data_IF_433306374396
#
_entry.id   IF_433306374396
#
_cell.length_a   1.000
_cell.length_b   1.000
_cell.length_c   1.000
_cell.angle_alpha   90.00
_cell.angle_beta   90.00
_cell.angle_gamma   90.00
#
_symmetry.space_group_name_H-M   'P 1'
#
loop_
_entity.id
_entity.type
_entity.pdbx_description
1 polymer ?
#
# COMPACT_ATOMS: atom_id res chain seq x y z
N UNK A 1 -9.06 -46.19 -38.28
CA UNK A 1 -8.75 -44.96 -38.21
C UNK A 1 -9.03 -44.28 -36.71
N UNK A 2 -10.05 -44.75 -35.93
CA UNK A 2 -10.31 -43.79 -34.87
C UNK A 2 -9.23 -43.83 -33.54
N UNK A 3 -7.96 -44.56 -33.68
CA UNK A 3 -7.10 -44.72 -33.14
C UNK A 3 -5.84 -43.05 -33.31
N UNK A 4 -5.67 -43.08 -33.97
CA UNK A 4 -5.06 -41.87 -34.99
C UNK A 4 -5.92 -40.25 -35.16
N UNK A 5 -7.12 -40.32 -34.78
CA UNK A 5 -7.99 -39.57 -34.62
C UNK A 5 -7.87 -39.01 -33.32
N UNK A 6 -7.71 -39.95 -32.11
CA UNK A 6 -7.27 -39.69 -30.91
C UNK A 6 -5.83 -39.85 -30.77
N UNK A 7 -4.88 -39.66 -31.21
CA UNK A 7 -3.67 -39.45 -30.96
C UNK A 7 -3.57 -37.83 -31.57
N UNK A 8 -4.28 -37.96 -32.27
CA UNK A 8 -3.94 -36.15 -33.10
C UNK A 8 -4.81 -35.17 -32.45
N UNK A 9 -5.34 -35.52 -31.00
CA UNK A 9 -5.95 -34.59 -30.23
C UNK A 9 -5.34 -34.52 -29.44
N UNK A 10 -4.72 -35.62 -28.87
CA UNK A 10 -4.08 -35.21 -27.82
C UNK A 10 -2.33 -34.60 -27.73
N UNK A 11 -2.21 -34.77 -29.35
CA UNK A 11 -0.94 -33.66 -29.46
C UNK A 11 -1.55 -32.48 -30.07
N UNK A 12 -2.84 -31.94 -30.53
CA UNK A 12 -3.03 -30.71 -30.63
C UNK A 12 -3.52 -30.12 -29.08
N UNK A 13 -3.69 -30.74 -27.74
CA UNK A 13 -4.20 -30.14 -26.84
C UNK A 13 -2.50 -29.94 -26.25
N UNK A 14 -1.34 -30.81 -26.52
CA UNK A 14 0.03 -30.14 -25.90
C UNK A 14 0.40 -29.25 -26.40
N UNK A 15 0.21 -29.22 -27.65
CA UNK A 15 0.74 -28.17 -28.49
C UNK A 15 0.35 -26.72 -27.83
N UNK A 16 -0.86 -26.73 -27.85
CA UNK A 16 -2.07 -25.41 -27.31
C UNK A 16 -1.50 -25.21 -25.92
N UNK A 17 -1.24 -26.17 -25.05
CA UNK A 17 -1.17 -25.62 -23.92
C UNK A 17 1.19 -25.34 -23.39
N UNK A 18 1.33 -26.08 -24.28
CA UNK A 18 3.04 -25.54 -24.51
C UNK A 18 2.31 -23.63 -25.34
N UNK A 19 1.99 -23.83 -26.44
CA UNK A 19 1.80 -22.77 -26.90
C UNK A 19 1.53 -21.41 -25.92
N UNK A 20 0.43 -21.48 -25.24
CA UNK A 20 0.05 -20.84 -24.03
C UNK A 20 0.67 -20.25 -22.75
N UNK A 21 1.66 -21.62 -22.80
CA UNK A 21 2.39 -21.20 -20.96
C UNK A 21 4.08 -20.58 -21.87
N UNK A 22 4.46 -20.24 -23.10
CA UNK A 22 5.20 -19.69 -23.70
C UNK A 22 5.28 -18.55 -23.56
N UNK A 23 3.50 -18.15 -24.36
CA UNK A 23 3.29 -17.05 -24.33
C UNK A 23 2.77 -15.97 -22.98
N UNK A 24 2.81 -17.04 -21.90
CA UNK A 24 2.42 -16.27 -20.36
C UNK A 24 3.67 -15.80 -20.00
N UNK A 25 4.91 -16.49 -20.22
CA UNK A 25 6.25 -16.76 -19.67
C UNK A 25 6.97 -15.06 -20.28
N UNK A 26 6.47 -14.78 -21.28
CA UNK A 26 7.18 -14.02 -22.27
C UNK A 26 6.61 -12.39 -21.58
N UNK A 27 4.88 -12.95 -21.26
CA UNK A 27 4.37 -11.43 -20.84
C UNK A 27 4.77 -11.40 -19.43
N UNK A 28 5.16 -12.54 -18.39
CA UNK A 28 5.51 -11.93 -17.43
C UNK A 28 7.00 -11.38 -17.07
N UNK A 29 7.83 -11.94 -18.11
CA UNK A 29 9.32 -11.39 -17.91
C UNK A 29 9.11 -9.78 -18.95
N UNK A 30 8.10 -9.50 -19.61
CA UNK A 30 7.82 -8.37 -19.76
C UNK A 30 7.36 -7.50 -18.93
N UNK A 31 6.61 -7.74 -18.20
CA UNK A 31 6.07 -7.28 -16.76
C UNK A 31 7.04 -6.66 -15.72
N UNK A 32 7.80 -7.99 -15.51
CA UNK A 32 8.67 -7.65 -14.37
C UNK A 32 9.10 -6.91 -14.71
N UNK A 33 10.19 -6.50 -15.92
CA UNK A 33 11.01 -5.74 -16.31
C UNK A 33 10.40 -4.13 -16.19
N UNK A 34 9.00 -3.79 -17.18
CA UNK A 34 8.29 -2.69 -16.84
C UNK A 34 8.22 -2.00 -15.62
N UNK A 35 7.66 -3.09 -14.25
CA UNK A 35 7.33 -3.35 -12.97
C UNK A 35 8.52 -2.58 -12.11
N UNK A 36 9.77 -3.28 -12.56
CA UNK A 36 10.91 -3.15 -11.54
C UNK A 36 11.12 -1.75 -11.97
N UNK A 37 11.27 -1.66 -13.71
CA UNK A 37 11.29 -0.08 -13.92
C UNK A 37 10.99 0.69 -13.00
N UNK A 38 9.53 1.07 -12.90
CA UNK A 38 8.82 1.97 -12.13
C UNK A 38 9.15 1.82 -10.70
N UNK A 39 9.83 1.05 -10.38
CA UNK A 39 10.25 0.65 -8.96
C UNK A 39 11.19 1.55 -8.32
N UNK A 40 12.51 1.16 -9.18
CA UNK A 40 13.29 1.36 -9.40
C UNK A 40 13.14 3.75 -9.26
N UNK A 41 12.90 4.02 -10.66
CA UNK A 41 12.17 4.99 -10.50
C UNK A 41 11.88 5.87 -9.63
N UNK A 42 10.65 5.74 -9.07
CA UNK A 42 10.05 6.29 -7.69
C UNK A 42 10.68 5.88 -6.30
N UNK A 43 11.50 4.57 -6.49
CA UNK A 43 12.15 4.97 -4.93
C UNK A 43 13.81 5.35 -5.23
N UNK A 44 14.43 5.48 -6.34
CA UNK A 44 15.71 5.96 -6.64
C UNK A 44 16.70 5.11 -5.62
N UNK A 45 16.32 3.97 -5.78
CA UNK A 45 16.94 2.91 -5.45
C UNK A 45 16.87 1.23 -5.97
N UNK A 46 17.89 0.40 -6.12
CA UNK A 46 17.94 -0.46 -6.79
C UNK A 46 16.52 -1.43 -6.57
N UNK A 47 15.90 -2.53 -7.20
CA UNK A 47 15.06 -3.49 -6.57
C UNK A 47 14.46 -4.13 -7.96
N UNK A 48 13.69 -5.09 -7.68
CA UNK A 48 13.16 -5.95 -8.63
C UNK A 48 11.69 -6.46 -7.97
N UNK A 49 10.82 -6.08 -8.82
CA UNK A 49 9.26 -6.59 -9.00
C UNK A 49 8.83 -7.86 -9.87
N UNK A 50 8.62 -9.11 -9.05
CA UNK A 50 8.57 -10.04 -10.16
C UNK A 50 7.23 -10.13 -10.12
N UNK A 51 6.52 -10.88 -11.38
CA UNK A 51 5.22 -11.56 -11.28
C UNK A 51 4.70 -12.55 -10.99
N UNK A 52 4.44 -13.33 -9.54
CA UNK A 52 4.28 -14.30 -9.11
C UNK A 52 3.42 -14.88 -9.82
N UNK A 53 2.26 -14.66 -10.10
CA UNK A 53 0.94 -15.21 -10.88
C UNK A 53 0.43 -14.15 -12.15
N UNK A 54 -0.26 -15.04 -13.00
CA UNK A 54 -1.49 -14.16 -13.99
C UNK A 54 -2.61 -15.30 -14.02
N UNK A 55 -4.03 -14.32 -13.57
CA UNK A 55 -5.02 -15.45 -13.83
C UNK A 55 -5.77 -14.67 -14.68
N UNK A 56 -6.11 -15.10 -15.91
CA UNK A 56 -7.00 -14.59 -16.89
C UNK A 56 -8.31 -15.28 -17.08
N UNK A 57 -9.05 -14.21 -16.72
CA UNK A 57 -11.06 -14.39 -16.92
C UNK A 57 -11.42 -14.68 -18.03
N UNK A 58 -11.41 -14.94 -19.33
CA UNK A 58 -11.97 -14.59 -20.42
C UNK A 58 -13.79 -14.60 -20.40
N UNK A 59 -14.44 -15.08 -19.57
CA UNK A 59 -15.90 -14.88 -19.27
C UNK A 59 -16.08 -14.05 -18.52
N UNK A 60 -15.13 -13.50 -17.53
CA UNK A 60 -15.66 -12.26 -16.65
C UNK A 60 -14.60 -10.99 -17.26
N UNK A 61 -14.00 -11.06 -17.98
CA UNK A 61 -12.72 -9.70 -18.92
C UNK A 61 -12.10 -9.46 -17.87
N UNK A 62 -11.52 -10.42 -16.76
CA UNK A 62 -10.61 -9.88 -15.81
C UNK A 62 -9.07 -10.00 -15.76
N UNK A 63 -8.55 -9.75 -15.69
CA UNK A 63 -7.09 -9.43 -15.73
C UNK A 63 -6.54 -9.54 -14.57
N UNK A 64 -6.13 -10.53 -13.62
CA UNK A 64 -5.55 -10.38 -12.42
C UNK A 64 -4.24 -10.06 -12.27
N UNK A 65 -3.12 -9.65 -11.83
CA UNK A 65 -1.68 -10.53 -11.72
C UNK A 65 -1.19 -9.66 -10.31
N UNK A 66 -0.56 -10.83 -9.38
CA UNK A 66 -0.17 -11.14 -8.57
C UNK A 66 1.38 -10.65 -8.61
N UNK A 67 1.76 -9.89 -7.85
CA UNK A 67 3.47 -9.47 -7.48
C UNK A 67 4.07 -9.78 -6.34
N UNK A 68 5.19 -10.30 -5.93
CA UNK A 68 5.95 -10.38 -4.95
C UNK A 68 5.86 -8.62 -3.91
N UNK A 69 6.41 -8.84 -2.60
CA UNK A 69 6.00 -8.20 -2.02
C UNK A 69 6.58 -6.41 -2.63
N UNK A 70 7.85 -6.59 -2.96
CA UNK A 70 8.46 -5.34 -3.17
C UNK A 70 7.50 -4.30 -3.93
N UNK A 71 6.72 -4.77 -4.76
CA UNK A 71 5.50 -3.82 -5.19
C UNK A 71 4.89 -2.52 -4.07
N UNK A 72 4.57 -3.60 -2.68
CA UNK A 72 3.59 -3.06 -1.81
C UNK A 72 4.42 -1.88 -0.94
N UNK A 73 5.95 -1.86 -1.33
CA UNK A 73 7.07 -0.82 -0.66
C UNK A 73 6.62 0.82 -1.39
N UNK A 74 6.59 0.71 -2.56
CA UNK A 74 6.60 1.97 -3.19
C UNK A 74 5.52 3.00 -2.44
N UNK A 75 5.73 4.24 -2.66
CA UNK A 75 5.16 5.25 -1.76
C UNK A 75 3.43 5.34 -2.87
N UNK A 76 2.71 4.53 -2.72
CA UNK A 76 1.30 4.07 -3.64
C UNK A 76 0.52 6.19 -3.83
N UNK A 77 0.00 6.33 -4.35
CA UNK A 77 -0.22 7.29 -4.82
C UNK A 77 -1.21 6.96 -6.06
N UNK A 78 -2.18 8.20 -6.48
CA UNK A 78 -2.68 7.49 -7.55
C UNK A 78 -2.29 7.71 -8.92
N UNK A 79 -1.40 8.69 -9.30
CA UNK A 79 -0.46 8.14 -10.47
C UNK A 79 0.27 7.47 -10.74
N UNK A 80 0.95 6.51 -9.40
CA UNK A 80 1.73 5.56 -9.38
C UNK A 80 1.14 4.44 -9.78
N UNK A 81 -0.34 4.25 -9.41
CA UNK A 81 -0.82 3.62 -9.37
C UNK A 81 -1.53 3.33 -11.04
N UNK A 82 -1.81 3.99 -11.31
CA UNK A 82 -2.17 5.12 -12.53
C UNK A 82 -1.19 4.43 -13.82
N UNK A 83 0.45 4.66 -13.70
CA UNK A 83 1.86 4.20 -14.03
C UNK A 83 1.90 3.04 -14.79
N UNK A 84 1.32 2.31 -12.94
CA UNK A 84 1.27 0.78 -13.27
C UNK A 84 0.61 0.34 -13.69
N UNK A 85 -0.93 0.35 -14.14
CA UNK A 85 -1.92 -0.21 -14.34
C UNK A 85 -1.68 0.21 -16.29
N UNK A 86 -1.14 1.43 -16.81
CA UNK A 86 -1.49 1.78 -18.08
C UNK A 86 0.22 1.03 -18.65
N UNK A 87 1.42 0.96 -17.73
CA UNK A 87 2.57 -0.32 -18.17
C UNK A 87 1.75 -1.54 -18.27
N UNK A 88 0.97 -2.25 -17.64
CA UNK A 88 0.41 -3.69 -17.83
C UNK A 88 0.02 -3.46 -18.71
N UNK A 89 -1.32 -2.35 -19.27
CA UNK A 89 -2.24 -2.49 -20.17
C UNK A 89 -1.32 -2.35 -21.77
N UNK A 90 0.26 -1.74 -21.67
CA UNK A 90 0.74 -1.47 -22.92
C UNK A 90 1.52 -3.36 -23.55
N UNK A 91 1.56 -4.18 -22.39
CA UNK A 91 1.79 -5.62 -22.53
C UNK A 91 0.75 -6.43 -23.14
N UNK A 92 -0.16 -5.72 -22.65
CA UNK A 92 -1.80 -6.63 -23.05
C UNK A 92 -1.92 -6.76 -24.58
N UNK A 93 -2.55 -8.02 -25.36
CA UNK A 93 -3.46 -7.82 -26.89
C UNK A 93 -4.51 -6.64 -26.17
N UNK A 94 -4.45 -6.52 -28.02
CA UNK A 94 -6.02 -5.16 -28.24
C UNK A 94 -7.21 -6.19 -27.32
N UNK A 95 -7.44 -7.20 -27.20
CA UNK A 95 -8.69 -8.03 -26.45
C UNK A 95 -8.33 -7.35 -25.16
N UNK A 96 -7.40 -8.18 -24.40
CA UNK A 96 -7.28 -7.62 -23.22
C UNK A 96 -6.94 -6.55 -22.58
N UNK A 97 -6.77 -5.44 -23.40
CA UNK A 97 -6.88 -4.21 -22.92
C UNK A 97 -8.47 -3.82 -22.31
N UNK A 98 -9.11 -4.26 -22.68
CA UNK A 98 -10.73 -4.47 -22.70
C UNK A 98 -10.76 -4.60 -21.31
N UNK A 99 -10.15 -6.14 -20.61
CA UNK A 99 -10.29 -6.45 -19.33
C UNK A 99 -10.69 -5.59 -18.07
N UNK A 100 -11.15 -5.56 -17.05
CA UNK A 100 -11.12 -5.41 -15.83
C UNK A 100 -9.24 -5.65 -15.61
N UNK A 101 -8.78 -5.07 -15.07
CA UNK A 101 -7.28 -5.39 -14.62
C UNK A 101 -7.30 -5.24 -12.81
N UNK A 102 -6.79 -5.95 -12.35
CA UNK A 102 -6.44 -5.93 -10.68
C UNK A 102 -5.13 -6.49 -10.28
N UNK A 103 -4.50 -5.21 -9.55
CA UNK A 103 -3.05 -5.86 -9.27
C UNK A 103 -3.03 -5.94 -7.51
N UNK A 104 -2.18 -6.88 -7.28
CA UNK A 104 -1.86 -7.55 -6.15
C UNK A 104 -0.77 -7.44 -5.92
N UNK A 105 -0.24 -7.15 -4.49
CA UNK A 105 0.78 -7.59 -3.85
C UNK A 105 0.49 -7.47 -2.04
N UNK A 106 1.36 -8.46 -1.63
CA UNK A 106 1.33 -8.73 -0.32
C UNK A 106 -0.10 -9.15 0.12
N UNK A 107 -0.98 -9.64 -1.12
CA UNK A 107 -2.45 -10.09 -1.52
C UNK A 107 -3.17 -9.14 -0.95
N UNK A 108 -3.05 -7.76 -0.94
CA UNK A 108 -3.55 -6.60 -1.39
C UNK A 108 -3.70 -5.84 -2.91
N UNK A 109 -5.12 -5.44 -3.17
CA UNK A 109 -4.93 -4.74 -4.56
C UNK A 109 -4.42 -3.44 -4.33
N UNK A 110 -3.38 -3.25 -5.49
CA UNK A 110 -2.34 -2.09 -4.92
C UNK A 110 -3.30 -0.30 -4.99
N UNK A 111 -4.54 -0.37 -5.51
CA UNK A 111 -5.51 0.84 -5.72
C UNK A 111 -5.91 0.98 -4.45
N UNK A 112 -5.59 0.03 -3.21
CA UNK A 112 -6.57 0.09 -1.99
C UNK A 112 -5.27 0.61 -1.19
N UNK A 113 -4.25 0.49 -1.40
CA UNK A 113 -3.34 0.74 -0.77
C UNK A 113 -2.99 2.33 -1.04
N UNK A 114 -3.53 3.73 -1.88
CA UNK A 114 -3.20 4.59 -1.49
C UNK A 114 -4.33 5.28 -0.17
N UNK A 115 -3.50 5.94 0.48
CA UNK A 115 -4.01 6.68 1.71
C UNK A 115 -4.74 7.16 1.41
N UNK A 116 -5.83 7.57 2.35
CA UNK A 116 -7.14 8.68 1.96
C UNK A 116 -6.86 10.29 2.10
N UNK A 117 -5.52 10.37 2.71
CA UNK A 117 -4.95 11.81 2.53
C UNK A 117 -4.96 12.48 1.11
N UNK A 118 -4.19 10.83 0.13
CA UNK A 118 -3.69 11.27 -1.15
C UNK A 118 -4.70 11.32 -2.01
N UNK A 119 -5.91 10.63 -1.62
CA UNK A 119 -7.25 10.48 -2.86
C UNK A 119 -7.70 11.67 -3.34
N UNK A 120 -7.82 11.82 -4.28
CA UNK A 120 -8.06 12.86 -5.18
C UNK A 120 -9.58 12.00 -5.12
N UNK A 121 -10.35 11.00 -5.84
CA UNK A 121 -11.39 10.83 -6.09
C UNK A 121 -12.09 10.20 -4.74
N UNK A 122 -12.89 9.49 -4.28
CA UNK A 122 -13.85 8.86 -3.36
C UNK A 122 -12.78 8.15 -2.07
N UNK A 123 -12.65 8.76 -0.91
CA UNK A 123 -11.88 8.32 0.19
C UNK A 123 -12.67 7.15 0.79
N UNK A 124 -12.03 6.30 1.57
CA UNK A 124 -12.55 5.17 1.99
C UNK A 124 -12.86 5.70 3.37
N UNK A 125 -14.35 5.69 3.50
CA UNK A 125 -14.44 5.64 5.12
C UNK A 125 -13.98 4.49 5.60
N UNK A 126 -14.26 3.19 5.83
CA UNK A 126 -13.72 2.57 6.77
C UNK A 126 -12.21 3.17 7.10
N UNK A 127 -11.57 3.28 6.67
CA UNK A 127 -10.20 4.21 7.19
C UNK A 127 -10.12 5.39 7.82
N UNK A 128 -11.35 6.11 7.60
CA UNK A 128 -11.47 7.89 8.31
C UNK A 128 -11.65 7.70 9.70
N UNK A 129 -11.16 7.69 10.89
CA UNK A 129 -11.49 7.98 12.63
C UNK A 129 -13.00 8.38 12.85
N UNK A 130 -13.81 7.87 12.56
CA UNK A 130 -14.92 8.30 12.67
C UNK A 130 -15.32 8.76 14.36
N UNK A 131 -14.34 9.19 15.01
CA UNK A 131 -14.43 9.85 16.37
C UNK A 131 -14.68 11.09 15.79
N UNK A 132 -15.65 11.92 17.19
CA UNK A 132 -16.04 13.31 16.47
C UNK A 132 -14.74 13.59 17.43
N UNK A 133 -13.86 14.69 16.52
CA UNK A 133 -12.43 14.99 17.38
C UNK A 133 -12.92 15.58 18.78
N UNK A 134 -13.45 15.34 20.13
CA UNK A 134 -13.07 15.86 20.90
C UNK A 134 -11.82 17.24 20.98
N UNK A 135 -12.34 18.40 21.76
CA UNK A 135 -10.83 19.79 21.75
C UNK A 135 -10.44 18.69 22.57
N UNK A 136 -9.02 19.51 22.05
CA UNK A 136 -7.63 18.76 22.85
C UNK A 136 -8.05 19.28 24.33
N UNK A 137 -7.41 18.01 25.06
CA UNK A 137 -7.57 18.27 26.75
C UNK A 137 -6.63 18.96 27.20
N UNK A 138 -5.60 19.70 26.13
CA UNK A 138 -5.00 20.86 26.72
C UNK A 138 -5.03 22.33 26.05
N UNK A 139 -5.81 23.12 25.88
CA UNK A 139 -5.92 24.14 25.38
C UNK A 139 -4.90 25.13 25.10
N UNK A 140 -4.80 25.74 26.30
CA UNK A 140 -3.93 27.07 26.39
C UNK A 140 -2.71 26.87 27.20
N UNK A 141 -1.77 26.04 26.88
CA UNK A 141 -0.71 26.11 27.78
C UNK A 141 0.44 27.82 27.84
N UNK A 142 0.09 28.76 26.74
CA UNK A 142 0.44 29.95 26.80
C UNK A 142 -0.74 30.67 27.64
N UNK A 143 -1.00 30.75 28.61
CA UNK A 143 -1.77 31.77 28.97
C UNK A 143 -0.83 33.24 28.85
N UNK A 144 -1.65 34.64 28.42
CA UNK A 144 -0.83 35.76 28.58
C UNK A 144 -0.23 35.96 29.47
N UNK A 145 -0.77 35.49 30.89
CA UNK A 145 -0.34 35.86 32.09
C UNK A 145 1.25 35.37 32.22
N UNK A 146 1.38 33.91 31.60
CA UNK A 146 3.01 33.08 31.67
C UNK A 146 3.91 34.11 30.88
N UNK A 147 3.91 34.93 30.62
CA UNK A 147 5.39 35.36 29.99
C UNK A 147 6.73 34.53 30.47
N UNK A 148 6.77 33.53 30.01
CA UNK A 148 8.33 32.30 30.12
C UNK A 148 9.49 33.28 29.11
N UNK A 149 10.43 33.92 29.93
CA UNK A 149 11.47 34.88 29.78
C UNK A 149 12.75 33.96 29.48
N UNK A 150 12.30 32.38 29.54
CA UNK A 150 13.67 31.55 29.64
C UNK A 150 13.94 30.65 28.66
N UNK A 151 15.30 30.21 28.37
CA UNK A 151 15.86 30.18 27.56
C UNK A 151 15.24 29.17 26.48
N UNK A 152 14.43 28.73 26.67
CA UNK A 152 13.45 27.88 25.10
C UNK A 152 11.97 29.53 24.49
N UNK A 153 12.16 30.66 24.73
CA UNK A 153 11.50 31.77 24.57
C UNK A 153 12.03 31.49 22.91
N UNK A 154 11.05 31.72 22.36
CA UNK A 154 10.49 31.98 20.95
C UNK A 154 11.14 30.33 20.09
N UNK A 155 11.48 29.63 20.59
CA UNK A 155 11.72 28.35 20.07
C UNK A 155 10.69 27.61 19.78
N UNK A 156 10.25 27.03 18.64
CA UNK A 156 9.79 26.25 18.26
C UNK A 156 10.32 24.93 18.13
N UNK A 157 9.18 23.87 19.23
CA UNK A 157 9.70 22.26 19.05
C UNK A 157 8.67 21.74 18.15
N UNK A 158 8.84 20.15 17.66
CA UNK A 158 7.93 19.76 17.06
C UNK A 158 8.21 18.12 17.78
N UNK A 159 7.12 17.95 19.06
CA UNK A 159 7.50 16.33 19.71
C UNK A 159 6.43 15.75 19.12
N UNK A 160 6.99 14.25 18.80
CA UNK A 160 6.75 13.04 18.63
C UNK A 160 6.49 11.46 19.61
N UNK A 161 5.61 11.49 20.48
CA UNK A 161 5.70 10.99 21.33
C UNK A 161 6.00 9.59 21.86
N UNK A 162 5.31 8.83 20.38
CA UNK A 162 5.44 7.78 20.04
C UNK A 162 4.90 7.48 18.68
N UNK A 163 4.38 6.18 18.23
CA UNK A 163 3.87 5.78 17.17
C UNK A 163 2.67 5.84 17.04
N UNK A 164 1.67 5.33 17.70
CA UNK A 164 0.67 5.93 17.86
C UNK A 164 -0.48 5.06 17.06
N UNK A 165 -1.59 5.34 16.82
CA UNK A 165 -2.27 4.59 15.86
C UNK A 165 -2.26 4.64 14.07
N UNK A 166 -2.49 2.92 13.45
CA UNK A 166 -2.05 2.97 11.88
C UNK A 166 -3.34 2.11 11.62
N UNK A 167 -3.97 2.21 10.21
CA UNK A 167 -4.58 1.29 9.57
C UNK A 167 -4.21 0.26 9.49
N UNK A 168 -4.35 -1.21 10.05
CA UNK A 168 -4.11 -2.33 9.39
C UNK A 168 -4.64 -2.57 7.93
N UNK A 169 -4.13 -2.50 7.16
CA UNK A 169 -4.61 -3.57 5.60
C UNK A 169 -5.52 -4.27 5.71
N UNK A 170 -4.24 -5.40 6.39
CA UNK A 170 -4.71 -6.61 6.14
C UNK A 170 -5.72 -7.24 7.41
N UNK A 171 -6.03 -6.62 8.30
CA UNK A 171 -6.79 -6.50 9.02
C UNK A 171 -8.81 -5.62 9.47
N UNK A 172 -8.43 -4.51 8.11
CA UNK A 172 -9.11 -3.70 8.03
C UNK A 172 -10.15 -3.05 8.78
N UNK A 173 -8.66 -2.56 9.85
CA UNK A 173 -9.13 -1.67 11.00
C UNK A 173 -7.72 -0.95 11.44
N UNK A 174 -8.02 -0.32 12.45
CA UNK A 174 -7.30 0.89 13.18
C UNK A 174 -6.23 -0.12 14.21
N UNK A 175 -5.28 0.03 14.25
CA UNK A 175 -4.48 -0.95 15.69
C UNK A 175 -3.43 0.02 15.95
N UNK A 176 -3.00 -0.24 17.35
CA UNK A 176 -1.62 0.27 17.82
C UNK A 176 -0.77 -0.28 17.13
N UNK A 177 0.45 0.74 16.32
CA UNK A 177 1.48 0.17 16.00
C UNK A 177 2.35 -0.97 16.72
N UNK A 178 2.60 -0.89 18.08
CA UNK A 178 3.03 -1.20 18.84
C UNK A 178 2.47 -2.55 19.34
N UNK A 179 2.61 -3.89 19.51
CA UNK A 179 2.16 -4.84 20.25
C UNK A 179 2.06 -4.53 22.04
N UNK A 180 1.08 -4.89 22.17
CA UNK A 180 0.97 -4.91 24.01
C UNK A 180 1.79 -5.59 24.76
N UNK A 181 2.45 -4.23 25.51
CA UNK A 181 3.49 -5.32 26.06
C UNK A 181 2.70 -5.29 27.94
N UNK A 182 2.65 -6.51 28.87
CA UNK A 182 2.04 -6.97 29.63
C UNK A 182 0.75 -6.41 29.55
N UNK A 183 -0.25 -6.57 28.87
CA UNK A 183 -1.53 -5.45 28.56
C UNK A 183 -1.29 -4.53 28.12
N UNK A 184 -0.13 -3.36 28.67
CA UNK A 184 -0.63 -2.14 28.29
C UNK A 184 0.10 -1.53 26.96
N UNK A 185 -0.58 -0.67 26.57
CA UNK A 185 0.14 -0.40 25.05
C UNK A 185 1.53 0.52 25.34
N UNK A 186 2.65 0.39 24.61
CA UNK A 186 3.58 1.30 24.59
C UNK A 186 3.35 2.69 24.43
N UNK A 187 3.17 2.75 23.33
CA UNK A 187 2.61 4.04 22.98
C UNK A 187 1.79 5.42 24.07
N UNK A 188 0.36 4.79 24.72
CA UNK A 188 -0.09 4.95 25.70
C UNK A 188 0.83 5.49 27.18
N UNK A 189 1.87 4.57 27.08
CA UNK A 189 2.88 4.80 28.24
C UNK A 189 3.27 6.31 28.33
N UNK A 190 4.29 5.77 26.83
CA UNK A 190 5.06 7.22 26.68
C UNK A 190 4.05 8.63 26.57
N UNK A 191 2.84 8.25 26.32
CA UNK A 191 2.32 9.35 26.31
C UNK A 191 1.70 10.14 27.64
N UNK A 192 1.76 8.57 28.51
CA UNK A 192 1.26 9.30 30.04
C UNK A 192 2.68 10.45 30.87
N UNK A 193 3.94 10.01 30.28
CA UNK A 193 4.75 10.88 30.72
C UNK A 193 4.68 12.30 29.89
N UNK A 194 5.22 12.25 28.75
CA UNK A 194 5.21 13.27 27.58
C UNK A 194 3.99 14.18 28.24
N UNK A 195 2.68 13.91 27.94
CA UNK A 195 1.88 14.98 28.08
C UNK A 195 1.90 15.63 29.25
N UNK A 196 1.40 14.85 30.39
CA UNK A 196 1.66 15.39 31.90
C UNK A 196 2.96 15.89 32.20
N UNK A 197 4.19 15.83 31.87
CA UNK A 197 5.14 16.27 32.38
C UNK A 197 6.10 17.04 31.57
N UNK A 198 6.53 16.28 30.32
CA UNK A 198 7.31 16.31 29.30
C UNK A 198 6.91 17.89 28.86
N UNK A 199 5.79 18.19 28.29
CA UNK A 199 5.75 19.11 27.26
C UNK A 199 5.42 20.30 28.44
N UNK A 200 4.78 20.43 29.64
CA UNK A 200 4.51 21.14 30.86
C UNK A 200 6.49 21.75 30.96
N UNK A 201 7.11 20.61 31.05
CA UNK A 201 8.56 21.57 31.68
C UNK A 201 9.08 22.12 30.39
N UNK A 202 8.98 21.71 29.20
CA UNK A 202 9.39 22.52 27.89
C UNK A 202 8.29 24.06 27.81
N UNK A 203 7.53 24.05 27.96
CA UNK A 203 6.82 25.26 28.03
C UNK A 203 7.17 26.42 29.05
N UNK A 204 7.54 25.80 30.58
CA UNK A 204 7.90 26.42 31.20
C UNK A 204 9.62 26.82 31.28
N UNK A 205 10.32 26.26 30.39
CA UNK A 205 11.80 26.36 30.09
C UNK A 205 11.72 27.63 29.56
#
# INVERSE_FOLDING_TARGET
MKKYVFMAFILAASYSSFSQNLQEDSLRHKLDKSLSHIYREVLLRPGRVTVDSIALNKHKKSFELHTNLSLSYLPMRENTVRQIYDSIRYHLSLAQKKYRISVFSDKQEISTLVPNFYRQSRKDKNRMISHKVKPPLVTNFSAPENSFDKGLTNNHIALWQSHGWYYEQKLGRWEWQRARIFQTVEDLYTQSYVLPFLVPMLENA
#
